data_IF_511101750150
#
_entry.id   IF_511101750150
#
_cell.length_a   1.000
_cell.length_b   1.000
_cell.length_c   1.000
_cell.angle_alpha   90.00
_cell.angle_beta   90.00
_cell.angle_gamma   90.00
#
_symmetry.space_group_name_H-M   'P 1'
#
loop_
_entity.id
_entity.type
_entity.pdbx_description
1 polymer ?
#
# COMPACT_ATOMS: atom_id res chain seq x y z
N UNK A 1 2.79 10.28 -17.07
CA UNK A 1 3.43 9.86 -16.29
C UNK A 1 2.84 8.27 -15.98
N UNK A 2 3.98 7.33 -15.67
CA UNK A 2 3.72 6.06 -16.68
C UNK A 2 2.95 5.42 -15.52
N UNK A 3 3.07 5.43 -14.32
CA UNK A 3 3.12 4.73 -13.39
C UNK A 3 1.40 4.87 -12.41
N UNK A 4 1.85 6.48 -11.60
CA UNK A 4 0.64 6.80 -11.07
C UNK A 4 0.56 8.19 -11.49
N UNK A 5 -0.67 9.41 -11.84
CA UNK A 5 -1.04 10.19 -12.31
C UNK A 5 -0.46 11.46 -10.91
N UNK A 6 -0.01 12.14 -11.52
CA UNK A 6 -0.11 13.60 -10.02
C UNK A 6 -1.10 14.43 -10.14
N UNK A 7 -2.20 14.44 -9.58
CA UNK A 7 -3.81 15.17 -9.05
C UNK A 7 -3.24 16.88 -9.60
N UNK A 8 -2.55 17.16 -9.06
CA UNK A 8 -2.40 18.66 -9.14
C UNK A 8 -1.22 18.91 -9.62
N UNK A 9 -0.77 19.73 -10.61
CA UNK A 9 0.44 20.27 -10.33
C UNK A 9 0.34 21.79 -11.49
N UNK A 10 1.20 22.26 -11.49
CA UNK A 10 1.30 23.76 -11.83
C UNK A 10 1.02 23.61 -13.32
N UNK A 11 0.76 24.58 -13.88
CA UNK A 11 0.57 24.47 -15.11
C UNK A 11 2.23 24.23 -16.54
N UNK A 12 1.97 23.56 -17.05
CA UNK A 12 3.31 23.39 -17.69
C UNK A 12 3.53 24.60 -18.43
N UNK A 13 5.05 24.55 -18.88
CA UNK A 13 5.04 25.62 -19.51
C UNK A 13 6.64 25.54 -20.42
N UNK A 14 6.61 25.68 -21.93
CA UNK A 14 7.62 25.28 -22.46
C UNK A 14 7.69 23.74 -23.05
N UNK A 15 6.86 23.32 -22.79
CA UNK A 15 6.82 21.57 -22.89
C UNK A 15 7.60 20.85 -21.57
N UNK A 16 7.59 21.53 -20.39
CA UNK A 16 8.12 21.03 -19.19
C UNK A 16 7.07 20.90 -18.32
N UNK A 17 7.06 19.38 -17.80
CA UNK A 17 5.89 19.00 -16.91
C UNK A 17 5.55 20.07 -15.99
N UNK A 18 4.61 20.09 -15.06
CA UNK A 18 3.76 20.72 -13.97
C UNK A 18 5.07 20.50 -12.74
N UNK A 19 5.16 21.21 -12.22
CA UNK A 19 5.65 21.07 -10.70
C UNK A 19 4.86 21.11 -9.39
N UNK A 20 5.18 20.49 -8.79
CA UNK A 20 4.07 20.39 -7.11
C UNK A 20 5.02 21.21 -5.78
N UNK A 21 4.46 21.66 -4.82
CA UNK A 21 5.55 21.96 -3.90
C UNK A 21 6.33 20.95 -3.03
N UNK A 22 6.33 20.57 -1.55
CA UNK A 22 6.42 20.02 -0.66
C UNK A 22 6.15 18.51 -0.91
N UNK A 23 4.40 18.50 -1.54
CA UNK A 23 4.17 17.68 -1.69
C UNK A 23 3.31 17.41 -2.69
N UNK A 24 2.55 15.90 -3.16
CA UNK A 24 1.89 15.45 -4.12
C UNK A 24 0.86 14.68 -4.05
N UNK A 25 0.35 14.73 -4.77
CA UNK A 25 -1.82 13.57 -4.61
C UNK A 25 -0.95 12.81 -5.76
N UNK A 26 -1.08 11.68 -5.52
CA UNK A 26 -1.30 10.15 -6.35
C UNK A 26 -2.25 10.02 -6.50
N UNK A 27 -3.16 9.75 -7.94
CA UNK A 27 -4.71 9.60 -8.55
C UNK A 27 -4.88 7.69 -8.62
N UNK A 28 -5.47 7.10 -7.56
CA UNK A 28 -5.35 5.35 -8.00
C UNK A 28 -6.94 5.27 -8.20
N UNK A 29 -7.59 6.22 -8.33
CA UNK A 29 -9.12 5.82 -8.82
C UNK A 29 -8.94 5.39 -9.97
N UNK A 30 -8.49 5.95 -11.00
CA UNK A 30 -8.66 4.73 -12.22
C UNK A 30 -8.19 3.49 -12.51
N UNK A 31 -7.41 3.20 -10.89
CA UNK A 31 -6.59 1.76 -10.92
C UNK A 31 -7.98 1.39 -10.17
N UNK A 32 -8.64 1.61 -8.88
CA UNK A 32 -9.38 1.03 -8.76
C UNK A 32 -10.72 0.68 -9.33
N UNK A 33 -11.02 1.96 -10.24
CA UNK A 33 -12.28 1.31 -11.50
C UNK A 33 -12.39 0.67 -12.75
N UNK A 34 -10.85 -0.02 -12.74
CA UNK A 34 -10.66 -0.75 -13.60
C UNK A 34 -9.85 -2.36 -12.84
N UNK A 35 -9.61 -2.02 -11.53
CA UNK A 35 -9.27 -3.51 -11.14
C UNK A 35 -10.01 -4.08 -10.08
N UNK A 36 -10.45 -2.67 -9.21
CA UNK A 36 -10.98 -3.16 -7.81
C UNK A 36 -10.08 -2.38 -6.80
N UNK A 37 -9.30 -2.69 -6.92
CA UNK A 37 -7.72 -2.21 -6.26
C UNK A 37 -7.94 -0.83 -6.22
N UNK A 38 -8.11 -0.56 -4.47
CA UNK A 38 -8.11 1.00 -3.93
C UNK A 38 -6.94 1.34 -3.76
N UNK A 39 -7.15 2.72 -3.22
CA UNK A 39 -6.05 3.31 -2.10
C UNK A 39 -5.67 2.71 -1.20
N UNK A 40 -6.61 2.34 -0.38
CA UNK A 40 -6.57 1.55 1.19
C UNK A 40 -5.51 0.07 0.52
N UNK A 41 -5.70 -1.06 -0.29
CA UNK A 41 -4.91 -2.07 -0.92
C UNK A 41 -3.62 -0.92 -0.74
N UNK A 42 -3.42 -0.23 -1.59
CA UNK A 42 -2.29 0.26 -1.53
C UNK A 42 -1.18 0.70 -0.29
N UNK A 43 -2.18 1.14 0.74
CA UNK A 43 -1.63 1.43 2.10
C UNK A 43 -1.56 0.18 2.83
N UNK A 44 -1.93 -0.86 2.82
CA UNK A 44 -1.55 -1.95 3.63
C UNK A 44 -0.80 -2.44 2.75
N UNK A 45 -0.58 -3.06 1.86
CA UNK A 45 0.77 -3.40 0.79
C UNK A 45 2.13 -2.90 1.40
N UNK A 46 2.04 -1.65 1.13
CA UNK A 46 3.05 -0.49 1.90
C UNK A 46 3.75 -1.31 2.97
N UNK A 47 3.09 -1.73 4.42
CA UNK A 47 3.59 -2.09 4.66
C UNK A 47 3.86 -3.64 5.14
N UNK A 48 3.77 -4.42 4.22
CA UNK A 48 4.59 -5.27 3.71
C UNK A 48 5.84 -4.84 2.96
N UNK A 49 5.99 -3.89 2.70
CA UNK A 49 7.10 -3.15 1.73
C UNK A 49 8.45 -2.51 2.91
N UNK A 50 7.91 -2.68 4.38
CA UNK A 50 8.17 -1.82 5.34
C UNK A 50 8.21 -0.30 5.32
N UNK A 51 6.89 0.23 5.15
CA UNK A 51 6.48 1.64 4.92
C UNK A 51 5.46 1.71 5.43
N UNK A 52 5.20 3.07 6.42
CA UNK A 52 3.88 3.55 6.71
C UNK A 52 3.70 4.24 5.52
N UNK A 53 2.36 4.37 5.79
CA UNK A 53 1.39 4.70 4.39
C UNK A 53 1.41 6.12 4.28
N UNK A 54 1.42 6.93 3.67
CA UNK A 54 1.51 8.40 3.10
C UNK A 54 -0.42 8.59 3.59
N UNK A 55 -0.70 10.13 3.46
CA UNK A 55 -1.60 10.55 4.14
C UNK A 55 -2.87 9.52 2.87
N UNK A 56 -3.78 9.05 3.68
CA UNK A 56 -5.25 8.61 2.99
C UNK A 56 -6.20 8.84 2.53
N UNK A 57 -6.83 9.33 1.23
CA UNK A 57 -8.20 9.67 1.36
C UNK A 57 -8.28 11.23 1.83
N UNK A 58 -7.39 11.49 1.92
CA UNK A 58 -7.25 13.47 2.00
C UNK A 58 -6.56 14.38 1.15
N UNK A 59 -6.51 15.37 0.30
CA UNK A 59 -8.31 15.84 0.46
C UNK A 59 -8.67 15.38 -0.67
N UNK A 60 -8.40 14.20 -1.29
CA UNK A 60 -9.15 13.95 -2.14
C UNK A 60 -9.67 12.10 -1.69
N UNK A 61 -10.68 11.83 -1.44
CA UNK A 61 -10.89 10.39 -1.58
C UNK A 61 -10.75 9.30 -2.17
N UNK A 62 -9.80 8.47 -2.19
CA UNK A 62 -9.60 7.26 -3.10
C UNK A 62 -7.78 7.31 -3.88
N UNK A 63 -7.49 9.01 -2.95
CA UNK A 63 -6.41 9.17 -3.34
C UNK A 63 -5.04 9.17 -2.41
N UNK A 64 -3.56 8.83 -2.67
CA UNK A 64 -2.14 8.83 -1.56
C UNK A 64 -1.60 10.05 -1.78
N UNK A 65 -1.73 11.21 -0.68
CA UNK A 65 -0.93 12.46 -0.58
C UNK A 65 0.32 12.38 0.27
N UNK A 66 1.43 12.37 -0.69
CA UNK A 66 3.14 12.00 -0.24
C UNK A 66 3.67 12.88 0.18
N UNK A 67 4.27 13.40 1.01
CA UNK A 67 5.27 14.76 1.67
C UNK A 67 6.40 13.50 1.96
N UNK A 68 7.63 14.11 1.57
CA UNK A 68 8.87 13.11 2.06
C UNK A 68 9.69 13.97 3.18
N UNK A 69 9.81 15.34 2.91
CA UNK A 69 10.25 16.39 3.99
C UNK A 69 11.76 15.77 3.40
N UNK A 70 12.74 16.87 4.21
CA UNK A 70 14.06 17.55 3.55
C UNK A 70 15.14 16.87 4.20
N UNK A 71 14.80 16.03 5.27
CA UNK A 71 14.96 15.17 6.05
C UNK A 71 15.90 13.62 5.39
N UNK A 72 14.92 13.18 4.81
CA UNK A 72 14.88 11.82 4.10
C UNK A 72 16.00 11.66 2.73
N UNK A 73 16.79 11.07 3.11
CA UNK A 73 17.78 10.47 1.73
C UNK A 73 16.96 10.12 0.41
N UNK A 74 18.08 10.65 -0.13
CA UNK A 74 17.71 10.24 -1.33
C UNK A 74 17.35 8.36 -1.70
N UNK A 75 18.50 7.94 -0.83
CA UNK A 75 18.00 6.37 -0.81
C UNK A 75 16.91 5.93 -0.53
N UNK A 76 16.36 6.51 0.38
CA UNK A 76 15.15 6.20 1.03
C UNK A 76 13.69 6.64 0.18
N UNK A 77 13.61 7.86 -0.40
CA UNK A 77 12.98 8.45 -1.22
C UNK A 77 12.92 7.33 -2.50
N UNK A 78 13.85 6.80 -3.19
CA UNK A 78 14.23 5.69 -4.31
C UNK A 78 13.60 4.43 -4.14
N UNK A 79 13.67 4.18 -2.56
CA UNK A 79 13.09 2.30 -1.94
C UNK A 79 11.86 2.98 -1.69
N UNK A 80 10.64 4.17 -1.65
CA UNK A 80 9.45 4.46 -1.28
C UNK A 80 9.20 4.26 -2.92
N UNK A 81 9.60 4.83 -4.11
CA UNK A 81 9.79 4.67 -5.23
C UNK A 81 9.34 3.90 -5.83
N UNK A 82 10.41 2.88 -5.95
CA UNK A 82 10.19 1.62 -6.24
C UNK A 82 9.28 0.61 -5.36
N UNK A 83 9.02 0.86 -4.14
CA UNK A 83 7.81 -0.08 -3.50
C UNK A 83 6.92 0.78 -4.36
N UNK A 84 6.25 1.97 -4.79
CA UNK A 84 5.43 2.03 -5.52
C UNK A 84 5.06 1.70 -6.64
N UNK A 85 6.37 1.45 -7.42
CA UNK A 85 6.67 1.06 -8.71
C UNK A 85 6.10 -0.77 -8.65
N UNK A 86 6.85 -1.33 -7.41
CA UNK A 86 6.57 -2.58 -7.64
C UNK A 86 5.04 -2.91 -7.49
N UNK A 87 4.42 -2.49 -6.22
CA UNK A 87 3.04 -2.48 -6.04
C UNK A 87 1.75 -1.82 -7.54
N UNK A 88 2.70 -1.22 -8.57
CA UNK A 88 1.75 -0.43 -9.58
C UNK A 88 2.17 -2.41 -10.63
N UNK A 89 2.93 -2.81 -10.61
CA UNK A 89 3.40 -4.36 -11.40
C UNK A 89 2.39 -5.61 -10.55
N UNK A 90 2.08 -5.26 -9.44
CA UNK A 90 1.43 -6.30 -8.44
C UNK A 90 -0.41 -5.87 -9.09
N UNK A 91 -0.75 -4.48 -8.95
CA UNK A 91 -1.92 -4.27 -9.71
C UNK A 91 -2.04 -4.82 -11.34
N UNK A 92 -1.01 -4.55 -11.98
CA UNK A 92 -1.21 -4.83 -13.50
C UNK A 92 -1.24 -6.36 -13.34
N UNK A 93 -0.54 -7.21 -12.86
CA UNK A 93 -1.18 -8.83 -12.35
C UNK A 93 -2.64 -9.05 -12.30
N UNK A 94 -3.07 -7.80 -11.52
CA UNK A 94 -4.68 -8.17 -10.91
C UNK A 94 -5.70 -8.17 -12.01
N UNK A 95 -5.03 -6.54 -13.18
CA UNK A 95 -5.97 -5.84 -13.79
C UNK A 95 -5.86 -7.16 -14.82
N UNK A 96 -4.59 -7.93 -15.43
CA UNK A 96 -4.54 -8.86 -16.32
C UNK A 96 -5.02 -10.14 -16.32
N UNK A 97 -5.92 -10.42 -14.86
CA UNK A 97 -6.44 -11.68 -14.77
C UNK A 97 -5.24 -12.75 -13.55
N UNK A 98 -4.21 -12.40 -13.72
CA UNK A 98 -2.88 -13.35 -13.48
C UNK A 98 -3.20 -13.79 -12.30
N UNK A 99 -3.70 -12.72 -11.30
CA UNK A 99 -4.36 -12.85 -10.08
C UNK A 99 -6.04 -12.71 -9.55
N UNK A 100 -6.96 -13.51 -8.95
CA UNK A 100 -7.77 -13.06 -8.55
C UNK A 100 -8.04 -11.83 -7.78
N UNK A 101 -9.23 -11.66 -8.70
CA UNK A 101 -8.97 -10.02 -7.76
C UNK A 101 -9.77 -9.67 -6.29
N UNK A 102 -10.10 -10.72 -5.32
CA UNK A 102 -10.34 -11.19 -4.47
C UNK A 102 -9.31 -11.83 -3.41
N UNK A 103 -8.61 -12.04 -4.26
CA UNK A 103 -6.81 -13.58 -3.59
C UNK A 103 -5.80 -12.74 -4.07
N UNK A 104 -5.33 -12.26 -3.67
CA UNK A 104 -3.85 -11.29 -4.66
C UNK A 104 -3.23 -10.77 -2.86
N UNK A 105 -1.68 -10.56 -2.79
CA UNK A 105 -0.90 -9.75 -2.24
C UNK A 105 -1.38 -8.58 -1.71
N UNK A 106 -2.17 -7.36 -2.28
CA UNK A 106 -3.18 -6.23 -2.16
C UNK A 106 -4.00 -5.97 -1.25
N UNK A 107 -5.13 -6.96 -1.64
CA UNK A 107 -6.22 -6.96 -0.56
C UNK A 107 -6.19 -8.03 0.35
N UNK A 108 -5.12 -9.16 0.65
CA UNK A 108 -4.48 -9.73 1.96
C UNK A 108 -3.52 -9.21 2.71
N UNK A 109 -3.14 -8.05 1.92
CA UNK A 109 -2.33 -7.41 2.87
C UNK A 109 -2.62 -6.49 4.37
N UNK A 110 -1.91 -6.49 5.16
CA UNK A 110 -0.57 -6.67 5.51
C UNK A 110 -0.41 -7.87 6.45
N UNK A 111 0.53 -8.83 5.74
CA UNK A 111 0.85 -10.01 5.94
C UNK A 111 1.31 -10.52 7.31
N UNK A 112 1.10 -10.63 8.22
CA UNK A 112 1.66 -11.21 9.71
C UNK A 112 2.38 -12.55 10.01
N UNK A 113 2.98 -12.59 10.73
CA UNK A 113 4.23 -14.05 10.55
C UNK A 113 3.42 -14.72 10.80
N UNK A 114 2.64 -14.85 11.75
CA UNK A 114 1.81 -16.26 12.17
C UNK A 114 1.55 -16.67 11.22
N UNK A 115 0.46 -15.35 10.34
CA UNK A 115 0.03 -15.76 9.09
C UNK A 115 0.78 -16.31 8.04
N UNK A 116 1.79 -16.37 7.67
CA UNK A 116 2.95 -16.82 7.15
C UNK A 116 3.36 -18.27 7.61
N UNK A 117 3.25 -18.53 8.64
CA UNK A 117 3.69 -19.47 9.35
C UNK A 117 3.11 -20.52 9.70
N UNK A 118 1.49 -20.20 9.30
CA UNK A 118 0.64 -21.03 8.84
C UNK A 118 1.03 -22.25 8.46
N UNK A 119 0.91 -23.60 8.60
CA UNK A 119 1.17 -24.78 7.66
C UNK A 119 0.45 -24.45 6.40
N UNK A 120 -1.21 -24.32 6.47
CA UNK A 120 -1.72 -24.51 5.02
C UNK A 120 -1.84 -22.77 4.42
N UNK A 121 -1.24 -22.53 3.39
CA UNK A 121 -0.86 -21.44 2.39
C UNK A 121 -1.73 -22.01 1.25
N UNK A 122 -2.85 -21.63 1.04
CA UNK A 122 -4.06 -21.83 -0.03
C UNK A 122 -4.09 -20.42 -1.20
N UNK A 123 -3.18 -19.15 -0.80
CA UNK A 123 -3.51 -18.45 -1.76
C UNK A 123 -1.86 -18.42 -2.60
N UNK A 124 -2.73 -17.67 -3.86
CA UNK A 124 -1.92 -18.01 -5.31
C UNK A 124 -0.86 -17.52 -5.63
N UNK A 125 -0.25 -16.74 -4.65
CA UNK A 125 1.29 -16.04 -4.01
C UNK A 125 2.16 -16.86 -3.60
N UNK A 126 3.39 -16.88 -3.67
CA UNK A 126 4.36 -17.31 -2.48
C UNK A 126 4.15 -16.29 -1.16
N UNK A 127 4.57 -16.90 0.06
CA UNK A 127 4.76 -16.32 1.28
C UNK A 127 6.21 -16.22 1.17
N UNK A 128 6.99 -15.77 0.35
CA UNK A 128 8.28 -14.92 -0.04
C UNK A 128 7.66 -13.81 -0.62
N UNK A 129 6.84 -13.58 -1.37
CA UNK A 129 6.47 -12.32 -2.04
C UNK A 129 5.42 -11.70 -1.17
N UNK A 130 4.79 -12.56 -0.25
CA UNK A 130 4.29 -11.51 1.08
C UNK A 130 5.21 -10.88 1.78
N UNK A 131 6.01 -11.52 2.26
CA UNK A 131 7.18 -11.56 3.62
C UNK A 131 7.92 -10.34 3.16
N UNK A 132 8.69 -10.64 1.91
CA UNK A 132 9.76 -10.06 1.39
C UNK A 132 9.64 -9.82 -0.41
N UNK A 133 8.54 -8.74 -0.66
CA UNK A 133 8.32 -8.40 -1.87
C UNK A 133 9.76 -8.03 -2.64
N UNK A 134 10.67 -7.04 -2.28
CA UNK A 134 11.81 -6.53 -2.61
C UNK A 134 13.08 -7.33 -1.45
N UNK A 135 14.20 -7.68 -1.53
CA UNK A 135 15.35 -8.42 -1.12
C UNK A 135 16.06 -8.12 0.17
N UNK A 136 15.61 -6.73 0.20
CA UNK A 136 16.64 -5.89 1.30
C UNK A 136 15.64 -6.12 2.75
N UNK A 137 14.94 -6.47 2.57
CA UNK A 137 13.32 -6.34 3.64
C UNK A 137 14.56 -8.32 4.02
N UNK A 138 14.58 -9.03 3.53
CA UNK A 138 15.36 -10.10 4.15
C UNK A 138 16.22 -9.81 5.50
N UNK A 139 17.20 -8.81 5.19
CA UNK A 139 18.52 -8.11 6.24
C UNK A 139 17.24 -7.57 7.30
N UNK A 140 16.12 -6.60 6.80
CA UNK A 140 15.61 -5.67 8.44
C UNK A 140 14.31 -5.77 7.87
N UNK A 141 13.56 -6.43 8.71
CA UNK A 141 11.83 -6.67 8.25
C UNK A 141 11.44 -6.06 9.81
N UNK A 142 10.35 -5.11 9.12
CA UNK A 142 9.23 -4.75 10.30
C UNK A 142 8.38 -5.87 9.81
N UNK A 143 7.98 -6.64 10.81
CA UNK A 143 6.31 -7.20 10.94
C UNK A 143 5.33 -6.31 11.57
N UNK A 144 4.35 -6.51 10.73
CA UNK A 144 2.48 -6.28 11.25
C UNK A 144 2.56 -7.41 12.03
N UNK A 145 2.20 -6.64 13.49
CA UNK A 145 1.65 -7.39 14.48
C UNK A 145 0.10 -7.65 14.69
N UNK A 146 -1.05 -7.31 13.34
CA UNK A 146 -1.99 -7.76 13.31
C UNK A 146 -2.64 -7.59 11.64
N UNK A 147 -3.17 -8.45 11.03
CA UNK A 147 -4.17 -8.27 9.70
C UNK A 147 -4.61 -7.01 9.45
N UNK A 148 -5.37 -7.15 8.16
CA UNK A 148 -6.23 -6.02 7.98
C UNK A 148 -7.04 -5.81 9.32
N UNK A 149 -7.17 -4.84 9.46
CA UNK A 149 -8.34 -4.39 10.60
C UNK A 149 -9.99 -4.28 9.76
N UNK A 150 -10.75 -4.84 10.75
CA UNK A 150 -12.28 -4.97 10.47
C UNK A 150 -12.91 -3.38 11.10
N UNK A 151 -12.64 -2.29 10.13
CA UNK A 151 -13.30 -0.68 10.82
C UNK A 151 -15.08 -0.97 10.97
N UNK A 152 -15.66 -1.82 10.31
CA UNK A 152 -16.88 -1.60 10.43
C UNK A 152 -17.32 -2.12 11.60
N UNK A 153 -16.66 -3.64 12.12
CA UNK A 153 -17.18 -4.38 12.65
C UNK A 153 -17.23 -3.55 14.39
N UNK A 154 -16.01 -3.16 14.45
CA UNK A 154 -15.42 -1.80 15.49
C UNK A 154 -16.19 -0.80 15.79
N UNK A 155 -16.63 -0.39 14.96
CA UNK A 155 -18.23 0.77 14.96
C UNK A 155 -19.58 0.10 15.32
N UNK A 156 -19.63 -0.93 15.56
CA UNK A 156 -20.99 -1.84 15.43
C UNK A 156 -21.10 -2.28 16.64
N UNK A 157 -19.47 -2.89 17.12
CA UNK A 157 -19.12 -3.25 18.73
C UNK A 157 -18.39 -2.63 19.27
N UNK A 158 -19.21 -1.29 19.82
CA UNK A 158 -17.97 0.07 20.43
C UNK A 158 -17.50 -0.69 21.74
N UNK A 159 -16.65 -1.21 21.89
CA UNK A 159 -15.53 -1.62 23.02
C UNK A 159 -14.81 -0.46 23.47
N UNK A 160 -14.56 0.61 23.83
CA UNK A 160 -13.65 1.72 24.37
C UNK A 160 -12.89 1.64 26.00
N UNK A 161 -13.03 0.32 26.34
CA UNK A 161 -12.22 -0.32 27.79
C UNK A 161 -11.46 -1.59 27.79
N UNK A 162 -10.46 -1.78 28.49
CA UNK A 162 -10.16 -3.23 28.44
C UNK A 162 -10.82 -4.15 28.58
N UNK A 163 -10.79 -5.10 27.47
CA UNK A 163 -11.83 -6.21 27.42
C UNK A 163 -11.29 -7.05 28.50
N UNK A 164 -11.82 -8.13 29.06
CA UNK A 164 -11.83 -9.02 30.03
C UNK A 164 -10.91 -9.93 29.50
N UNK A 165 -9.59 -10.10 29.94
CA UNK A 165 -8.38 -11.11 29.95
C UNK A 165 -8.92 -12.21 30.92
N UNK A 166 -9.17 -12.90 30.19
CA UNK A 166 -9.24 -14.82 31.06
C UNK A 166 -8.33 -14.66 31.68
N UNK A 167 -8.16 -15.23 32.90
CA UNK A 167 -6.98 -16.05 33.35
C UNK A 167 -7.01 -17.42 32.63
#
# INVERSE_FOLDING_TARGET
KTYYPTLYTSVPVNGQPGRVAHECILDLRPLKDRTGVGAEDVTKRLMDYGFHAPTLSFPVPGTLMVEPTESETLQELDRFIDAMIAIRGEIARVESGEWPQDNNPLVNAPHTAAELLDSDWTKPYSRGLAAFPVPELKASKYWPPVGRIDNVYGDRNLFCCCVPVTD
#
